data_IF_257387441467
#
_entry.id   IF_257387441467
#
_cell.length_a   1.000
_cell.length_b   1.000
_cell.length_c   1.000
_cell.angle_alpha   90.00
_cell.angle_beta   90.00
_cell.angle_gamma   90.00
#
_symmetry.space_group_name_H-M   'P 1'
#
loop_
_entity.id
_entity.type
_entity.pdbx_description
1 polymer ?
#
# COMPACT_ATOMS: atom_id res chain seq x y z
N UNK A 1 30.80 51.36 43.56
CA UNK A 1 30.11 50.05 43.30
C UNK A 1 29.63 49.57 42.05
N UNK A 2 30.27 49.00 41.03
CA UNK A 2 30.00 49.30 39.58
C UNK A 2 29.17 47.70 39.21
N UNK A 3 27.64 47.99 39.38
CA UNK A 3 26.88 47.37 38.72
C UNK A 3 27.25 46.63 37.27
N UNK A 4 27.47 45.07 37.04
CA UNK A 4 27.43 44.27 35.76
C UNK A 4 26.51 44.21 35.74
N UNK A 5 25.74 44.80 33.89
CA UNK A 5 24.52 44.15 33.34
C UNK A 5 24.84 43.05 32.69
N UNK A 6 24.39 41.90 33.54
CA UNK A 6 24.32 40.59 32.18
C UNK A 6 23.73 40.70 31.11
N UNK A 7 23.69 40.52 29.68
CA UNK A 7 23.27 40.37 28.87
C UNK A 7 23.21 39.12 28.11
N UNK A 8 21.74 38.70 28.55
CA UNK A 8 21.22 37.13 28.23
C UNK A 8 21.26 37.13 26.66
N UNK A 9 21.98 37.03 25.82
CA UNK A 9 21.24 36.63 24.34
C UNK A 9 21.06 35.51 24.00
N UNK A 10 19.35 35.21 24.09
CA UNK A 10 19.28 33.69 23.48
C UNK A 10 18.85 33.73 22.06
N UNK A 11 20.10 32.47 21.96
CA UNK A 11 19.62 32.47 20.33
C UNK A 11 18.27 31.68 20.28
N UNK A 12 17.61 32.10 19.78
CA UNK A 12 16.50 31.17 19.43
C UNK A 12 17.21 30.88 17.81
N UNK A 13 17.20 29.12 17.91
CA UNK A 13 17.24 28.40 16.66
C UNK A 13 16.09 27.88 16.11
N UNK A 14 15.77 28.99 15.10
CA UNK A 14 14.27 28.06 14.57
C UNK A 14 14.58 26.74 13.78
N UNK A 15 14.50 25.80 14.66
CA UNK A 15 13.75 24.68 13.80
C UNK A 15 13.12 24.50 12.51
N UNK A 16 13.14 24.94 11.61
CA UNK A 16 12.20 25.00 10.05
C UNK A 16 12.18 23.44 10.13
N UNK A 17 11.81 22.99 10.58
CA UNK A 17 11.33 21.31 10.30
C UNK A 17 10.23 21.63 8.96
N UNK A 18 11.29 20.92 7.72
CA UNK A 18 10.72 21.03 6.30
C UNK A 18 9.81 20.13 6.73
N UNK A 19 8.60 20.64 5.83
CA UNK A 19 7.17 19.62 5.93
C UNK A 19 7.87 18.22 4.65
N UNK A 20 8.04 16.92 5.42
CA UNK A 20 8.31 15.75 4.19
C UNK A 20 6.65 16.08 3.05
N UNK A 21 7.30 16.31 2.00
CA UNK A 21 6.00 15.99 0.62
C UNK A 21 6.43 14.79 0.58
N UNK A 22 4.99 14.12 -0.64
CA UNK A 22 5.32 13.40 -1.22
C UNK A 22 6.13 13.64 -2.65
N UNK A 23 6.63 12.81 -3.21
CA UNK A 23 8.35 12.42 -4.21
C UNK A 23 7.27 13.41 -5.72
N UNK A 24 8.45 13.84 -6.32
CA UNK A 24 7.64 14.39 -7.72
C UNK A 24 7.13 13.12 -8.56
N UNK A 25 6.07 13.03 -8.98
CA UNK A 25 5.31 12.31 -10.46
C UNK A 25 6.62 11.83 -11.38
N UNK A 26 6.64 10.49 -11.46
CA UNK A 26 7.38 9.66 -12.67
C UNK A 26 6.40 8.85 -13.30
N UNK A 27 6.72 7.79 -14.56
CA UNK A 27 6.55 7.61 -14.97
C UNK A 27 7.15 6.18 -14.85
N UNK A 28 6.31 5.13 -15.66
CA UNK A 28 6.62 3.84 -15.14
C UNK A 28 7.86 3.27 -16.46
N UNK A 29 8.79 2.70 -16.06
CA UNK A 29 9.76 2.53 -16.82
C UNK A 29 9.22 1.06 -17.87
N UNK A 30 8.37 0.57 -17.50
CA UNK A 30 7.72 -0.70 -17.66
C UNK A 30 6.27 -0.82 -17.44
N UNK A 31 5.58 -1.25 -17.76
CA UNK A 31 4.60 -2.02 -17.93
C UNK A 31 4.26 -2.98 -18.94
N UNK A 32 2.94 -3.99 -18.23
CA UNK A 32 2.86 -4.96 -18.56
C UNK A 32 1.64 -5.79 -17.82
N UNK A 33 1.32 -6.84 -18.47
CA UNK A 33 0.18 -8.37 -17.74
C UNK A 33 1.49 -9.23 -17.41
N UNK A 34 0.64 -9.55 -16.65
CA UNK A 34 1.41 -11.54 -15.91
C UNK A 34 0.12 -12.26 -16.21
N UNK A 35 0.24 -12.97 -16.96
CA UNK A 35 -1.11 -14.30 -16.70
C UNK A 35 -0.68 -15.43 -15.76
N UNK A 36 -1.55 -15.31 -14.86
CA UNK A 36 -1.77 -16.07 -13.64
C UNK A 36 -2.56 -16.98 -13.66
N UNK A 37 -2.18 -18.47 -12.48
CA UNK A 37 -4.08 -19.41 -12.77
C UNK A 37 -5.25 -18.52 -12.35
N UNK A 38 -6.15 -19.90 -12.81
CA UNK A 38 -7.59 -19.34 -12.91
C UNK A 38 -8.15 -18.59 -13.78
N UNK A 39 -7.36 -18.22 -14.55
CA UNK A 39 -8.13 -17.26 -15.73
C UNK A 39 -7.68 -16.12 -15.75
N UNK A 40 -6.70 -15.40 -14.78
CA UNK A 40 -6.48 -14.06 -14.68
C UNK A 40 -5.33 -13.34 -15.00
N UNK A 41 -5.08 -12.30 -16.00
CA UNK A 41 -4.45 -11.80 -16.02
C UNK A 41 -3.68 -10.47 -15.30
N UNK A 42 -2.79 -9.86 -14.37
CA UNK A 42 -2.78 -9.27 -13.48
C UNK A 42 -1.76 -7.84 -14.20
N UNK A 43 -2.21 -6.71 -14.22
CA UNK A 43 -1.41 -5.58 -14.65
C UNK A 43 -0.47 -5.58 -13.76
N UNK A 44 0.87 -5.18 -14.24
CA UNK A 44 1.63 -4.33 -13.14
C UNK A 44 2.62 -3.00 -14.06
N UNK A 45 3.31 -2.37 -13.28
CA UNK A 45 3.97 -1.21 -13.77
C UNK A 45 5.04 -0.89 -12.78
N UNK A 46 6.31 -1.01 -13.13
CA UNK A 46 7.80 -0.42 -12.59
C UNK A 46 8.46 0.37 -13.00
N UNK A 47 8.31 1.79 -11.84
CA UNK A 47 9.53 2.73 -11.85
C UNK A 47 10.22 3.03 -11.17
N UNK A 48 10.66 4.40 -11.02
CA UNK A 48 11.75 4.63 -10.43
C UNK A 48 13.28 4.16 -11.27
N UNK A 49 14.31 3.65 -10.15
CA UNK A 49 15.69 2.94 -10.51
C UNK A 49 15.83 1.68 -10.96
N UNK A 50 15.82 1.10 -11.88
CA UNK A 50 15.70 -0.51 -12.54
C UNK A 50 16.84 -1.13 -11.53
N UNK A 51 18.10 -0.99 -10.85
CA UNK A 51 19.00 -1.16 -10.32
C UNK A 51 18.71 -1.04 -8.82
N UNK A 52 17.66 -0.18 -8.49
CA UNK A 52 17.55 0.35 -7.45
C UNK A 52 16.90 -1.19 -6.22
N UNK A 53 16.75 -0.52 -4.75
CA UNK A 53 16.42 -1.81 -4.19
C UNK A 53 14.74 -1.90 -4.43
N UNK A 54 14.43 -3.21 -4.98
CA UNK A 54 12.99 -3.16 -5.29
C UNK A 54 12.03 -3.45 -3.64
N UNK A 55 11.04 -2.08 -4.37
CA UNK A 55 9.67 -2.42 -3.37
C UNK A 55 8.60 -2.38 -3.83
N UNK A 56 7.91 -3.82 -3.18
CA UNK A 56 6.55 -3.87 -4.20
C UNK A 56 5.74 -3.04 -2.87
N UNK A 57 4.37 -2.24 -4.14
CA UNK A 57 3.35 -1.91 -3.22
C UNK A 57 1.95 -2.62 -3.73
N UNK A 58 1.49 -3.10 -2.31
CA UNK A 58 0.14 -3.96 -2.41
C UNK A 58 -1.14 -2.75 -1.81
N UNK A 59 -1.73 -2.56 -2.75
CA UNK A 59 -3.12 -1.68 -2.55
C UNK A 59 -4.35 -1.79 -2.10
N UNK A 60 -4.99 -1.21 -1.01
CA UNK A 60 -5.82 -1.49 -0.17
C UNK A 60 -7.05 -2.03 -0.92
N UNK A 61 -8.16 -2.15 -0.27
CA UNK A 61 -9.46 -2.25 -0.74
C UNK A 61 -10.45 -3.09 0.26
N UNK A 62 -10.26 -4.46 -0.29
CA UNK A 62 -9.66 -4.79 -2.00
C UNK A 62 -10.55 -4.35 -2.58
N UNK A 63 -9.94 -4.14 -4.12
CA UNK A 63 -10.69 -3.89 -5.31
C UNK A 63 -10.43 -2.52 -5.64
N UNK A 64 -9.49 -2.19 -4.93
CA UNK A 64 -9.30 -0.04 -5.78
C UNK A 64 -8.42 -0.61 -6.60
N UNK A 65 -7.49 -0.90 -6.77
CA UNK A 65 -6.54 -1.10 -7.46
C UNK A 65 -5.33 -0.14 -7.66
N UNK A 66 -4.31 0.21 -7.91
CA UNK A 66 -2.96 0.91 -7.86
C UNK A 66 -3.56 2.35 -8.92
N UNK A 67 -2.65 3.49 -8.76
CA UNK A 67 -2.92 4.67 -9.39
C UNK A 67 -1.40 5.44 -9.59
N UNK A 68 -1.34 6.24 -10.41
CA UNK A 68 -0.32 6.73 -10.93
C UNK A 68 0.48 7.57 -9.41
N UNK A 69 -0.10 7.76 -8.55
CA UNK A 69 0.03 9.00 -7.38
C UNK A 69 0.34 7.91 -6.76
N UNK A 70 0.38 6.70 -6.33
CA UNK A 70 1.19 5.65 -5.51
C UNK A 70 2.18 5.71 -5.64
N UNK A 71 3.29 6.25 -6.70
CA UNK A 71 4.44 6.09 -7.12
C UNK A 71 5.26 6.82 -6.46
N UNK A 72 4.06 8.35 -6.15
CA UNK A 72 4.74 9.59 -5.02
C UNK A 72 5.29 9.03 -3.93
N UNK A 73 4.71 7.73 -3.41
CA UNK A 73 5.17 7.48 -2.05
C UNK A 73 6.63 7.10 -1.52
N UNK A 74 7.27 7.09 -2.93
CA UNK A 74 8.61 6.13 -2.71
C UNK A 74 9.87 7.16 -3.43
N UNK A 75 10.71 7.15 -2.52
CA UNK A 75 11.69 7.81 -3.20
C UNK A 75 12.41 7.30 -5.15
N UNK A 76 12.24 8.05 -6.38
CA UNK A 76 12.71 7.21 -7.34
C UNK A 76 14.15 6.61 -7.24
N UNK A 77 14.82 6.45 -6.22
CA UNK A 77 15.94 5.72 -6.28
C UNK A 77 15.99 4.31 -6.17
N UNK A 78 14.21 3.83 -5.56
CA UNK A 78 14.02 2.03 -5.53
C UNK A 78 13.83 1.84 -6.79
N UNK A 79 13.57 1.21 -6.94
CA UNK A 79 13.07 -0.05 -8.02
C UNK A 79 11.35 -0.23 -7.46
N UNK A 80 10.50 0.36 -7.90
CA UNK A 80 9.17 0.96 -7.41
C UNK A 80 8.00 -0.40 -8.55
N UNK A 81 7.84 -1.50 -7.79
CA UNK A 81 6.82 -1.76 -8.56
C UNK A 81 5.52 -1.82 -7.28
N UNK A 82 4.48 -1.46 -9.02
CA UNK A 82 2.85 -1.69 -8.83
C UNK A 82 2.58 -2.53 -9.42
N UNK A 83 0.95 -3.18 -8.69
CA UNK A 83 0.58 -4.34 -9.57
C UNK A 83 -1.60 -3.60 -9.08
N UNK A 84 -2.00 -4.45 -9.88
CA UNK A 84 -3.10 -4.56 -9.72
C UNK A 84 -3.95 -6.16 -9.44
N UNK A 85 -3.99 -5.64 -8.72
CA UNK A 85 -4.98 -7.46 -7.37
C UNK A 85 -5.96 -7.90 -8.80
N UNK A 86 -5.98 -9.41 -8.81
CA UNK A 86 -7.66 -9.72 -9.10
C UNK A 86 -8.70 -9.39 -9.22
N UNK A 87 -8.92 -8.91 -10.45
CA UNK A 87 -10.44 -8.43 -10.43
C UNK A 87 -10.51 -6.71 -10.24
N UNK A 88 -9.01 -6.09 -10.35
CA UNK A 88 -9.11 -4.79 -9.55
C UNK A 88 -8.34 -4.17 -10.91
N UNK A 89 -8.74 -2.62 -10.77
CA UNK A 89 -7.80 -1.47 -11.62
C UNK A 89 -7.86 -2.30 -13.40
N UNK A 90 -6.82 -2.02 -13.65
CA UNK A 90 -6.57 -2.59 -15.29
C UNK A 90 -6.38 -4.23 -15.00
N UNK A 91 -6.20 -5.37 -14.06
CA UNK A 91 -6.60 -6.73 -14.02
C UNK A 91 -7.48 -7.03 -14.89
N UNK A 92 -7.17 -8.52 -15.47
CA UNK A 92 -8.50 -8.77 -15.72
C UNK A 92 -8.68 -10.56 -15.71
N UNK A 93 -9.90 -10.55 -15.84
CA UNK A 93 -11.51 -10.24 -16.16
C UNK A 93 -11.39 -8.86 -14.25
N UNK A 94 -12.16 -7.73 -15.10
CA UNK A 94 -12.33 -6.95 -14.21
C UNK A 94 -13.72 -7.38 -13.70
N UNK A 95 -13.53 -7.43 -11.96
CA UNK A 95 -14.54 -7.66 -10.70
C UNK A 95 -15.00 -9.00 -11.06
N UNK A 96 -13.10 -9.93 -11.73
CA UNK A 96 -13.97 -11.07 -11.25
C UNK A 96 -13.55 -11.67 -10.08
N UNK A 97 -14.28 -12.90 -10.04
CA UNK A 97 -14.47 -13.34 -8.19
C UNK A 97 -14.11 -14.36 -8.16
N UNK A 98 -14.18 -15.50 -9.43
CA UNK A 98 -13.73 -16.74 -9.36
C UNK A 98 -12.14 -16.88 -9.50
N UNK A 99 -11.91 -17.96 -8.67
CA UNK A 99 -10.30 -17.89 -7.86
C UNK A 99 -9.71 -16.96 -7.39
N UNK A 100 -10.18 -16.01 -6.68
CA UNK A 100 -9.73 -14.69 -6.41
C UNK A 100 -10.18 -14.64 -4.78
N UNK A 101 -9.10 -16.02 -3.87
CA UNK A 101 -9.06 -15.93 -2.52
C UNK A 101 -7.99 -15.39 -2.10
N UNK A 102 -7.50 -14.74 -1.09
CA UNK A 102 -6.34 -14.29 -0.96
C UNK A 102 -4.93 -15.16 -1.08
N UNK A 103 -5.40 -16.76 -0.97
CA UNK A 103 -3.87 -17.56 -1.30
C UNK A 103 -3.94 -17.65 -2.74
N UNK A 104 -4.89 -17.08 -3.55
CA UNK A 104 -4.49 -16.50 -4.89
C UNK A 104 -4.03 -15.36 -5.03
N UNK A 105 -4.18 -14.28 -4.49
CA UNK A 105 -3.16 -13.23 -4.66
C UNK A 105 -1.66 -13.22 -3.76
N UNK A 106 -1.55 -14.37 -2.68
CA UNK A 106 -0.47 -14.43 -2.15
C UNK A 106 0.54 -15.20 -3.22
N UNK A 107 -0.58 -16.13 -4.05
CA UNK A 107 0.31 -16.82 -5.17
C UNK A 107 0.99 -16.08 -6.63
N UNK A 108 0.10 -14.87 -6.73
CA UNK A 108 0.07 -13.81 -7.85
C UNK A 108 1.72 -13.12 -7.34
N UNK A 109 1.41 -12.78 -6.29
CA UNK A 109 2.14 -11.89 -5.95
C UNK A 109 3.84 -12.81 -5.99
N UNK A 110 3.87 -14.11 -5.61
CA UNK A 110 5.26 -15.02 -5.66
C UNK A 110 5.56 -15.17 -7.39
N UNK A 111 4.49 -15.14 -8.16
CA UNK A 111 4.65 -15.31 -9.76
C UNK A 111 4.95 -13.79 -10.30
N UNK A 112 4.91 -12.52 -9.67
CA UNK A 112 5.09 -11.46 -10.06
C UNK A 112 6.47 -11.24 -9.82
N UNK A 113 7.11 -11.46 -8.91
CA UNK A 113 8.63 -11.60 -7.99
C UNK A 113 9.34 -12.45 -9.20
N UNK A 114 8.97 -13.56 -9.45
CA UNK A 114 9.55 -14.51 -10.04
C UNK A 114 9.91 -13.69 -11.38
N UNK A 115 8.73 -13.38 -12.29
CA UNK A 115 8.43 -12.57 -13.46
C UNK A 115 9.37 -11.50 -13.76
N UNK A 116 9.79 -10.79 -12.99
CA UNK A 116 10.44 -9.63 -12.29
C UNK A 116 11.97 -10.05 -11.98
N UNK A 117 12.42 -11.20 -11.77
CA UNK A 117 13.79 -11.49 -11.45
C UNK A 117 13.92 -10.91 -10.32
N UNK A 118 13.51 -10.82 -9.70
CA UNK A 118 13.64 -10.23 -7.87
C UNK A 118 13.73 -11.25 -6.86
N UNK A 119 14.59 -10.96 -6.13
CA UNK A 119 15.14 -12.11 -5.09
C UNK A 119 14.28 -12.04 -3.78
N UNK A 120 14.58 -10.63 -3.36
CA UNK A 120 13.73 -10.35 -2.36
C UNK A 120 13.23 -8.23 -2.77
N UNK A 121 12.35 -8.26 -1.75
CA UNK A 121 11.61 -7.14 -1.93
C UNK A 121 11.39 -6.68 -0.61
N UNK A 122 11.37 -5.19 -0.29
CA UNK A 122 10.22 -4.73 0.47
C UNK A 122 9.30 -4.24 0.51
N UNK A 123 8.32 -4.44 1.39
CA UNK A 123 6.37 -5.35 1.16
C UNK A 123 6.11 -3.37 1.78
N UNK A 124 5.27 -3.00 0.96
CA UNK A 124 4.46 -1.77 1.13
C UNK A 124 2.95 -1.85 1.43
N UNK A 125 2.26 -2.18 2.03
CA UNK A 125 0.89 -2.66 2.14
C UNK A 125 0.51 -1.37 3.21
N UNK A 126 -1.33 -1.08 2.52
CA UNK A 126 -2.27 -0.27 3.24
C UNK A 126 -3.11 -0.87 3.76
N UNK A 127 -4.09 -0.78 4.73
CA UNK A 127 -5.46 -1.76 4.57
C UNK A 127 -5.49 -2.61 4.55
N UNK A 128 -6.75 -3.47 3.34
CA UNK A 128 -6.37 -4.60 3.05
C UNK A 128 -4.59 -5.13 2.61
N UNK A 129 -4.03 -4.04 2.07
CA UNK A 129 -2.50 -4.44 1.56
C UNK A 129 -1.73 -5.11 2.82
N UNK A 130 -1.68 -3.94 4.05
CA UNK A 130 -1.56 -4.30 4.98
C UNK A 130 -1.78 -6.23 5.43
N UNK A 131 -2.99 -6.43 5.34
CA UNK A 131 -3.50 -7.70 5.52
C UNK A 131 -2.95 -9.23 4.40
N UNK A 132 -2.88 -8.53 2.98
CA UNK A 132 -2.14 -9.05 2.17
C UNK A 132 -0.53 -9.70 2.20
N UNK A 133 -0.14 -8.39 2.45
CA UNK A 133 1.76 -8.09 3.07
C UNK A 133 1.81 -9.10 3.86
N UNK A 134 1.16 -8.90 5.13
CA UNK A 134 1.29 -9.80 6.19
C UNK A 134 1.19 -10.77 5.99
N UNK A 135 0.63 -11.66 5.15
CA UNK A 135 -0.15 -13.35 4.60
C UNK A 135 1.15 -13.75 3.61
N UNK A 136 1.59 -12.75 2.84
CA UNK A 136 2.57 -13.28 1.95
C UNK A 136 4.01 -13.30 2.39
N UNK A 137 4.28 -12.36 3.77
CA UNK A 137 5.72 -12.48 4.38
C UNK A 137 5.24 -14.00 5.26
N UNK A 138 4.58 -14.09 5.87
CA UNK A 138 4.27 -15.28 6.65
C UNK A 138 4.79 -16.63 5.70
N UNK A 139 3.60 -16.43 4.60
CA UNK A 139 4.48 -17.78 3.40
C UNK A 139 5.33 -17.63 2.67
N UNK A 140 6.00 -16.74 2.62
CA UNK A 140 7.37 -16.41 1.91
C UNK A 140 8.62 -15.66 2.84
N UNK A 141 8.84 -15.67 4.11
CA UNK A 141 9.58 -15.22 4.95
C UNK A 141 11.20 -14.56 4.41
N UNK A 142 11.93 -15.82 3.23
CA UNK A 142 12.71 -15.26 2.76
C UNK A 142 12.57 -14.73 1.75
N UNK A 143 11.75 -14.23 0.88
CA UNK A 143 11.61 -13.10 -0.01
C UNK A 143 11.44 -11.82 0.75
N UNK A 144 11.00 -11.45 1.60
CA UNK A 144 10.69 -10.57 2.14
C UNK A 144 12.06 -9.61 2.93
N UNK A 145 12.26 -8.43 2.97
CA UNK A 145 13.79 -7.83 3.21
C UNK A 145 13.24 -6.51 4.12
N UNK A 146 11.77 -6.00 4.40
CA UNK A 146 11.17 -5.18 5.58
C UNK A 146 9.97 -5.57 5.04
N UNK A 147 8.88 -4.37 5.86
CA UNK A 147 7.87 -4.04 5.83
C UNK A 147 7.49 -2.89 6.31
N UNK A 148 6.86 -1.98 5.27
CA UNK A 148 6.07 -0.61 5.91
C UNK A 148 4.68 -1.01 5.49
N UNK A 149 3.74 -1.22 6.87
CA UNK A 149 2.24 -0.80 6.89
C UNK A 149 1.24 0.57 7.20
N UNK A 150 0.94 0.63 6.61
CA UNK A 150 0.14 1.09 7.25
C UNK A 150 -1.45 1.37 7.00
N UNK A 151 -2.23 1.97 8.36
CA UNK A 151 -3.66 1.41 8.41
C UNK A 151 -4.08 0.15 8.80
N UNK A 152 -3.21 -0.06 9.31
CA UNK A 152 -3.06 -1.87 9.52
C UNK A 152 -4.48 -2.45 9.85
N UNK A 153 -4.81 -3.07 9.13
CA UNK A 153 -5.90 -4.60 9.18
C UNK A 153 -5.99 -5.63 9.23
N UNK A 154 -6.15 -6.19 9.88
CA UNK A 154 -5.90 -7.97 10.13
C UNK A 154 -6.85 -8.75 9.51
N UNK A 155 -7.57 -7.96 9.50
CA UNK A 155 -8.96 -8.94 9.03
C UNK A 155 -9.85 -9.71 9.71
N UNK A 156 -9.75 -9.48 10.87
CA UNK A 156 -10.84 -10.04 12.68
C UNK A 156 -11.90 -9.77 12.23
N UNK A 157 -12.41 -10.62 12.69
CA UNK A 157 -13.89 -10.70 13.34
C UNK A 157 -14.41 -9.08 14.02
N UNK A 158 -13.75 -8.92 15.01
CA UNK A 158 -14.13 -7.59 15.65
C UNK A 158 -13.84 -6.42 14.86
N UNK A 159 -12.61 -6.21 13.69
CA UNK A 159 -12.40 -5.54 13.24
C UNK A 159 -13.42 -5.50 11.78
N UNK A 160 -14.05 -6.37 11.32
CA UNK A 160 -15.11 -6.39 10.01
C UNK A 160 -15.96 -5.81 10.65
N UNK A 161 -16.58 -6.44 12.47
CA UNK A 161 -17.74 -5.87 12.66
C UNK A 161 -17.97 -4.60 12.88
N UNK A 162 -16.42 -3.76 13.97
CA UNK A 162 -16.72 -2.68 14.20
C UNK A 162 -16.65 -2.04 13.03
N UNK A 163 -15.78 -1.70 11.97
CA UNK A 163 -15.71 -0.92 10.73
C UNK A 163 -16.96 -1.07 10.16
N UNK A 164 -18.21 -2.15 9.64
CA UNK A 164 -18.98 -2.41 8.24
C UNK A 164 -20.20 -2.45 9.38
N UNK A 165 -20.44 -2.99 10.77
CA UNK A 165 -21.76 -3.26 11.31
C UNK A 165 -22.26 -2.20 12.48
N UNK A 166 -20.85 -2.19 13.60
CA UNK A 166 -21.07 -1.47 14.81
C UNK A 166 -20.27 -1.30 15.51
N UNK A 167 -19.58 0.47 15.35
CA UNK A 167 -18.57 1.05 15.88
C UNK A 167 -18.02 2.34 14.72
N UNK A 168 -18.27 2.23 13.64
CA UNK A 168 -17.55 3.15 12.91
C UNK A 168 -19.15 4.38 12.85
N UNK A 169 -20.30 3.94 12.86
CA UNK A 169 -21.14 4.89 13.26
C UNK A 169 -21.31 5.52 14.44
N UNK A 170 -20.80 5.12 15.61
CA UNK A 170 -20.49 6.49 16.74
C UNK A 170 -19.79 7.19 16.25
N UNK A 171 -18.75 7.31 15.37
CA UNK A 171 -17.77 8.41 14.99
C UNK A 171 -18.27 8.94 14.11
N UNK A 172 -18.43 8.43 13.20
CA UNK A 172 -19.45 8.94 11.96
C UNK A 172 -20.72 8.78 11.44
N UNK A 173 -21.89 9.12 12.17
CA UNK A 173 -23.26 8.96 12.19
C UNK A 173 -23.97 9.64 11.22
N UNK A 174 -23.26 10.85 10.38
CA UNK A 174 -24.41 11.29 9.69
C UNK A 174 -24.13 10.29 8.21
N UNK A 175 -22.44 9.91 7.74
CA UNK A 175 -22.36 8.99 6.90
C UNK A 175 -22.58 7.60 6.97
N UNK A 176 -22.93 7.34 8.44
CA UNK A 176 -23.29 6.10 8.44
C UNK A 176 -24.63 5.27 7.86
N UNK A 177 -25.81 6.20 8.09
CA UNK A 177 -27.11 6.16 7.31
C UNK A 177 -27.04 6.21 5.86
N UNK A 178 -26.29 7.49 5.07
CA UNK A 178 -26.21 6.79 3.56
C UNK A 178 -25.23 5.62 3.75
N UNK A 179 -24.41 5.24 4.14
CA UNK A 179 -23.53 3.80 3.42
C UNK A 179 -24.40 2.69 3.79
N UNK A 180 -25.14 2.57 4.91
CA UNK A 180 -26.32 1.16 4.78
C UNK A 180 -28.10 1.38 4.39
N UNK A 181 -27.96 2.68 3.66
CA UNK A 181 -29.49 3.34 3.16
C UNK A 181 -29.58 1.80 1.87
N UNK A 182 -28.31 1.70 1.46
CA UNK A 182 -29.20 0.36 0.26
C UNK A 182 -28.62 -0.90 0.40
N UNK A 183 -28.54 -0.91 1.49
CA UNK A 183 -28.60 -2.71 1.56
C UNK A 183 -29.60 -2.76 2.80
N UNK A 184 -30.08 -4.37 1.81
CA UNK A 184 -31.53 -4.78 2.32
C UNK A 184 -31.64 -5.25 3.49
N UNK A 185 -32.81 -4.77 4.73
CA UNK A 185 -33.01 -5.20 5.76
C UNK A 185 -33.36 -6.33 5.56
#
# INVERSE_FOLDING_TARGET
MRKSVLFLVLWIVSLSAELRTFYPPIEPNQTGFLDVEGGHSIYWEESGNPQGKPILFIHGGPGIGSSPSHRTFFNPAYRIILFDQRGCGKSVPFSGLENNTTWDLVRDIEALRKHLNVDKWVVFGGSWGSTLGLTYAIKHPDRVEGMILRGIFLCRPKEIQWYYQAGAHWIFPDFWEQYVAPIPL
#
